data_IF_535197872568
#
_entry.id   IF_535197872568
#
_cell.length_a   1.000
_cell.length_b   1.000
_cell.length_c   1.000
_cell.angle_alpha   90.00
_cell.angle_beta   90.00
_cell.angle_gamma   90.00
#
_symmetry.space_group_name_H-M   'P 1'
#
loop_
_entity.id
_entity.type
_entity.pdbx_description
1 polymer ?
#
# COMPACT_ATOMS: atom_id res chain seq x y z
N UNK A 1 -10.32 16.72 13.28
CA UNK A 1 -9.30 16.17 13.66
C UNK A 1 -8.91 14.59 12.65
N UNK A 2 -7.97 14.03 12.29
CA UNK A 2 -7.39 13.07 11.69
C UNK A 2 -8.03 11.90 12.07
N UNK A 3 -8.72 10.66 11.21
CA UNK A 3 -9.46 9.42 11.82
C UNK A 3 -8.06 8.98 12.19
N UNK A 4 -7.87 7.52 13.02
CA UNK A 4 -6.55 6.74 13.29
C UNK A 4 -6.49 6.18 11.99
N UNK A 5 -7.27 5.99 10.78
CA UNK A 5 -7.06 5.55 9.36
C UNK A 5 -6.08 6.29 8.92
N UNK A 6 -6.85 7.78 8.78
CA UNK A 6 -5.96 8.82 8.28
C UNK A 6 -4.82 8.99 8.75
N UNK A 7 -4.25 9.07 9.89
CA UNK A 7 -3.16 8.85 10.79
C UNK A 7 -1.99 8.04 10.23
N UNK A 8 -2.34 6.67 9.83
CA UNK A 8 -1.44 5.75 9.33
C UNK A 8 -1.63 5.60 8.01
N UNK A 9 -2.41 6.23 7.45
CA UNK A 9 -2.20 6.18 5.75
C UNK A 9 -1.02 7.32 5.91
N UNK A 10 -0.81 8.73 6.68
CA UNK A 10 0.35 9.64 6.36
C UNK A 10 1.51 9.44 7.13
N UNK A 11 1.70 8.33 8.06
CA UNK A 11 2.73 7.81 8.38
C UNK A 11 3.15 6.95 7.61
N UNK A 12 2.39 6.12 6.94
CA UNK A 12 3.41 5.20 6.03
C UNK A 12 3.41 5.47 4.37
N UNK A 13 3.38 6.81 4.17
CA UNK A 13 3.68 7.98 2.77
C UNK A 13 4.56 8.08 3.48
N UNK A 14 4.53 8.86 4.57
CA UNK A 14 5.91 9.85 4.38
C UNK A 14 7.35 8.55 5.16
N UNK A 15 6.56 7.58 5.30
CA UNK A 15 7.57 6.56 5.40
C UNK A 15 8.54 6.26 4.01
N UNK A 16 7.48 6.18 3.41
CA UNK A 16 7.98 5.48 1.82
C UNK A 16 8.17 6.70 0.58
N UNK A 17 8.40 8.30 1.51
CA UNK A 17 8.87 9.13 0.79
C UNK A 17 8.21 9.62 -0.09
N UNK A 18 6.77 9.38 -0.18
CA UNK A 18 5.48 9.50 -0.71
C UNK A 18 5.33 11.00 -0.73
N UNK A 19 4.67 11.68 -2.16
CA UNK A 19 3.75 13.32 -1.28
C UNK A 19 2.66 12.78 -1.62
N UNK A 20 1.81 13.87 -1.50
CA UNK A 20 0.53 13.80 -1.22
C UNK A 20 -0.03 13.60 -2.88
N UNK A 21 0.82 13.98 -3.66
CA UNK A 21 0.08 14.03 -4.88
C UNK A 21 0.95 12.89 -5.49
N UNK A 22 1.59 12.11 -5.17
CA UNK A 22 1.94 10.79 -5.99
C UNK A 22 1.20 9.88 -5.04
N UNK A 23 0.55 9.98 -3.80
CA UNK A 23 -0.28 9.19 -3.88
C UNK A 23 -1.77 9.33 -4.16
N UNK A 24 -2.11 10.32 -4.73
CA UNK A 24 -3.19 10.74 -5.26
C UNK A 24 -3.18 9.98 -6.32
N UNK A 25 -2.13 10.30 -7.18
CA UNK A 25 -1.94 9.37 -8.69
C UNK A 25 -1.91 8.12 -8.80
N UNK A 26 -1.22 7.47 -7.52
CA UNK A 26 -1.52 6.11 -7.42
C UNK A 26 -2.40 5.24 -7.20
N UNK A 27 -3.24 6.11 -6.57
CA UNK A 27 -5.20 5.43 -6.09
C UNK A 27 -6.03 6.30 -6.77
N UNK A 28 -5.63 6.72 -8.50
CA UNK A 28 -6.46 7.75 -8.66
C UNK A 28 -7.65 8.45 -8.78
N UNK A 29 -7.24 9.20 -7.20
CA UNK A 29 -7.72 10.47 -6.72
C UNK A 29 -7.33 11.35 -6.64
N UNK A 30 -7.93 12.53 -6.30
CA UNK A 30 -7.36 13.60 -6.47
C UNK A 30 -6.19 14.29 -4.86
N UNK A 31 -5.73 15.25 -5.24
CA UNK A 31 -4.79 15.72 -3.75
C UNK A 31 -5.76 16.07 -2.43
N UNK A 32 -6.59 16.86 -3.39
CA UNK A 32 -7.90 17.26 -1.83
C UNK A 32 -8.57 16.13 -1.56
N UNK A 33 -9.00 14.96 -1.78
CA UNK A 33 -9.58 14.04 -1.90
C UNK A 33 -8.20 13.17 -0.21
N UNK A 34 -7.18 12.89 -1.03
CA UNK A 34 -6.53 12.45 -0.43
C UNK A 34 -5.85 13.24 1.23
N UNK A 35 -5.99 14.56 0.72
CA UNK A 35 -5.30 15.27 1.62
C UNK A 35 -6.76 15.21 2.89
N UNK A 36 -7.81 15.08 2.88
CA UNK A 36 -9.13 15.51 3.84
C UNK A 36 -9.17 13.83 4.58
N UNK A 37 -8.55 12.52 3.60
CA UNK A 37 -8.71 11.13 4.30
C UNK A 37 -7.28 11.48 5.28
N UNK A 38 -6.32 12.09 5.09
CA UNK A 38 -5.41 11.69 6.27
C UNK A 38 -5.65 13.14 7.22
N UNK A 39 -6.65 14.15 6.92
CA UNK A 39 -6.41 15.29 7.89
C UNK A 39 -7.69 15.47 8.78
N UNK A 40 -8.49 14.35 8.14
CA UNK A 40 -10.40 15.33 8.74
C UNK A 40 -10.68 13.88 9.09
N UNK A 41 -11.83 13.71 10.16
CA UNK A 41 -12.01 12.67 10.10
C UNK A 41 -13.57 12.34 9.45
N UNK A 42 -13.21 12.05 7.79
CA UNK A 42 -14.53 11.87 6.73
C UNK A 42 -14.50 10.20 7.59
N UNK A 43 -15.42 9.89 5.87
CA UNK A 43 -16.59 8.82 5.95
C UNK A 43 -15.09 7.73 5.53
N UNK A 44 -15.23 6.84 5.71
CA UNK A 44 -13.96 5.88 5.09
C UNK A 44 -13.99 5.92 3.50
N UNK A 45 -13.10 5.50 3.36
CA UNK A 45 -13.13 5.30 1.99
C UNK A 45 -13.73 3.86 1.30
N UNK A 46 -13.91 3.59 0.04
CA UNK A 46 -14.79 2.48 -0.30
C UNK A 46 -13.53 1.03 -0.17
N UNK A 47 -14.05 -0.24 -0.28
CA UNK A 47 -13.26 -1.24 -0.09
C UNK A 47 -12.19 -0.88 -1.21
N UNK A 48 -12.96 -0.52 -2.63
CA UNK A 48 -11.94 -0.24 -3.64
C UNK A 48 -10.76 0.91 -3.74
N UNK A 49 -11.05 1.41 -3.13
CA UNK A 49 -10.00 2.63 -2.64
C UNK A 49 -8.92 2.25 -2.13
N UNK A 50 -9.43 1.68 -0.55
CA UNK A 50 -8.54 1.30 0.36
C UNK A 50 -7.67 0.04 -0.37
N UNK A 51 -8.01 -0.66 -0.96
CA UNK A 51 -7.34 -1.60 -1.92
C UNK A 51 -5.93 -1.22 -2.57
N UNK A 52 -6.41 -0.11 -3.21
CA UNK A 52 -5.81 0.94 -4.13
C UNK A 52 -4.72 1.63 -2.83
N UNK A 53 -4.93 2.38 -1.91
CA UNK A 53 -4.31 2.75 -0.75
C UNK A 53 -3.02 1.90 -0.60
N UNK A 54 -3.35 0.43 -0.45
CA UNK A 54 -3.18 -0.52 0.53
C UNK A 54 -1.70 -1.10 -0.24
N UNK A 55 -2.17 -1.12 -1.62
CA UNK A 55 -1.24 -1.40 -2.95
C UNK A 55 -0.10 -0.28 -3.06
N UNK A 56 -0.27 1.01 -3.19
CA UNK A 56 0.59 1.71 -3.14
C UNK A 56 1.72 1.93 -2.00
N UNK A 57 1.15 1.52 -0.79
CA UNK A 57 1.62 1.64 1.07
C UNK A 57 2.61 0.63 0.77
N UNK A 58 2.31 -0.58 0.14
CA UNK A 58 2.84 -1.57 0.20
C UNK A 58 2.63 -2.69 1.51
N UNK A 59 1.18 -2.27 1.57
CA UNK A 59 0.39 -3.18 3.02
C UNK A 59 -0.76 -3.28 2.62
N UNK A 60 -1.50 -4.58 3.29
CA UNK A 60 -2.48 -5.09 3.28
C UNK A 60 -3.72 -4.12 3.53
N UNK A 61 -5.20 -4.11 3.03
CA UNK A 61 -6.12 -3.08 3.58
C UNK A 61 -6.48 -3.67 5.01
N UNK A 62 -6.51 -4.79 5.47
CA UNK A 62 -6.49 -5.39 7.26
C UNK A 62 -5.29 -4.61 7.51
N UNK A 63 -4.46 -4.61 7.64
CA UNK A 63 -3.54 -3.43 8.47
C UNK A 63 -4.22 -2.25 8.32
N UNK A 64 -3.96 -1.49 7.22
CA UNK A 64 -4.92 -0.29 7.50
C UNK A 64 -5.63 0.21 8.34
N UNK A 65 -6.91 -1.00 8.56
CA UNK A 65 -8.10 -0.62 8.86
C UNK A 65 -7.14 -1.19 10.99
N UNK A 66 -6.97 -2.15 11.24
CA UNK A 66 -6.19 -2.56 12.20
C UNK A 66 -5.14 -1.43 12.99
N UNK A 67 -5.25 -0.52 13.71
CA UNK A 67 -4.92 0.67 13.76
C UNK A 67 -4.01 0.19 15.33
N UNK A 68 -4.60 -0.67 15.73
CA UNK A 68 -3.63 -1.33 16.66
C UNK A 68 -2.43 -2.22 16.58
N UNK A 69 -1.96 -2.91 15.28
CA UNK A 69 -0.92 -3.81 14.71
C UNK A 69 0.39 -2.71 14.34
N UNK A 70 0.18 -1.37 14.73
CA UNK A 70 1.71 -0.67 14.25
C UNK A 70 2.02 -0.92 13.49
N UNK A 71 3.73 -1.57 13.11
CA UNK A 71 4.29 -1.48 11.55
C UNK A 71 3.61 -3.09 11.16
N UNK A 72 3.66 -3.04 9.85
CA UNK A 72 3.54 -4.18 9.63
C UNK A 72 4.26 -5.63 9.89
N UNK A 73 4.46 -6.69 10.04
CA UNK A 73 5.45 -7.45 10.12
C UNK A 73 5.74 -8.45 9.10
N UNK A 74 6.43 -9.10 8.96
CA UNK A 74 7.06 -10.10 7.70
C UNK A 74 6.05 -10.29 7.00
N UNK A 75 5.35 -11.63 7.37
CA UNK A 75 4.15 -11.79 6.86
C UNK A 75 3.41 -10.87 6.14
N UNK A 76 2.72 -9.84 6.83
CA UNK A 76 2.17 -8.84 6.23
C UNK A 76 2.66 -7.99 4.40
N UNK A 77 3.82 -7.57 4.73
CA UNK A 77 5.12 -7.44 3.54
C UNK A 77 4.78 -8.67 2.60
N UNK A 78 4.85 -9.66 2.77
CA UNK A 78 5.16 -10.75 2.22
C UNK A 78 3.72 -10.72 1.76
N UNK A 79 2.78 -10.53 2.25
CA UNK A 79 1.06 -10.48 1.40
C UNK A 79 1.25 -9.58 0.58
N UNK A 80 1.83 -7.88 0.83
CA UNK A 80 1.37 -7.30 0.11
C UNK A 80 2.73 -7.22 -1.27
N UNK A 81 3.33 -7.66 -1.13
CA UNK A 81 3.93 -8.12 -2.33
C UNK A 81 3.57 -8.82 -3.15
N UNK A 82 3.17 -9.90 -2.84
CA UNK A 82 2.37 -11.45 -3.33
C UNK A 82 1.60 -10.36 -4.13
N UNK A 83 0.19 -9.41 -3.67
CA UNK A 83 -0.55 -8.46 -4.44
C UNK A 83 0.08 -7.95 -5.37
N UNK A 84 0.83 -7.20 -5.34
CA UNK A 84 1.55 -6.23 -6.07
C UNK A 84 1.95 -7.37 -7.57
N UNK A 85 2.79 -8.72 -6.81
CA UNK A 85 3.18 -9.32 -8.17
C UNK A 85 2.18 -9.40 -9.13
N UNK A 86 0.96 -10.01 -8.29
CA UNK A 86 -0.50 -10.82 -8.82
C UNK A 86 -0.61 -10.16 -10.63
N UNK A 87 -0.33 -8.35 -9.70
CA UNK A 87 -1.21 -7.04 -10.35
C UNK A 87 -0.04 -6.77 -11.40
N UNK A 88 1.32 -7.23 -11.57
CA UNK A 88 2.23 -6.84 -12.23
C UNK A 88 2.30 -7.40 -14.29
N UNK A 89 2.70 -6.82 -14.85
CA UNK A 89 2.68 -7.19 -16.30
C UNK A 89 2.92 -8.56 -16.35
N UNK A 90 2.83 -9.21 -17.60
CA UNK A 90 3.55 -10.40 -17.27
C UNK A 90 4.91 -10.26 -17.71
N UNK A 91 5.84 -9.64 -18.18
CA UNK A 91 6.67 -9.46 -18.44
C UNK A 91 7.50 -9.33 -17.01
N UNK A 92 7.03 -8.53 -16.24
CA UNK A 92 7.44 -8.24 -14.92
C UNK A 92 7.58 -9.61 -14.23
N UNK A 93 6.30 -9.85 -14.49
CA UNK A 93 6.49 -11.71 -13.41
C UNK A 93 7.13 -12.84 -13.76
N UNK A 94 7.53 -12.80 -15.03
CA UNK A 94 8.38 -13.94 -15.47
C UNK A 94 9.97 -13.25 -15.31
N UNK A 95 10.16 -11.98 -15.18
CA UNK A 95 11.51 -11.75 -14.85
C UNK A 95 11.76 -12.10 -13.36
N UNK A 96 11.00 -11.35 -12.56
CA UNK A 96 11.03 -12.07 -10.97
C UNK A 96 10.79 -13.53 -10.68
N UNK A 97 10.16 -14.19 -11.42
CA UNK A 97 10.08 -15.87 -11.81
C UNK A 97 11.54 -16.27 -12.05
N UNK A 98 12.23 -15.59 -12.90
CA UNK A 98 13.41 -16.47 -13.36
C UNK A 98 14.69 -15.81 -12.51
N UNK A 99 14.50 -14.65 -11.51
CA UNK A 99 15.27 -14.48 -10.70
C UNK A 99 15.57 -15.25 -9.18
N UNK A 100 13.87 -15.39 -9.30
CA UNK A 100 13.86 -16.47 -7.98
C UNK A 100 14.55 -17.74 -8.08
N UNK A 101 13.68 -18.16 -9.42
CA UNK A 101 14.32 -19.76 -9.87
C UNK A 101 15.84 -19.71 -9.72
N UNK A 102 16.77 -18.97 -10.43
CA UNK A 102 17.74 -18.23 -10.32
C UNK A 102 19.13 -18.91 -9.02
N UNK A 103 18.36 -18.17 -8.31
CA UNK A 103 18.29 -17.71 -6.59
C UNK A 103 18.44 -19.48 -6.17
N UNK A 104 17.07 -20.13 -6.65
CA UNK A 104 17.20 -21.19 -5.66
C UNK A 104 18.10 -22.30 -6.33
N UNK A 105 18.55 -21.84 -7.60
CA UNK A 105 19.72 -23.38 -8.37
C UNK A 105 20.99 -22.30 -8.43
N UNK A 106 21.31 -21.89 -7.75
CA UNK A 106 22.18 -21.14 -6.68
C UNK A 106 23.07 -21.83 -5.30
N UNK A 107 22.07 -22.70 -4.98
CA UNK A 107 22.39 -23.27 -4.20
C UNK A 107 23.28 -24.79 -3.87
#
# INVERSE_FOLDING_TARGET
MASALGMKINELRREKGLTLEDLAKATDSSKSYMWEIENKDVARPSAEKLDRIALALDVTPDFLIDVASGRPNEDQQDRAFFRKFQQADPEVKATLKKILGALDEGD
#
